data_IF_715727465009
#
_entry.id   IF_715727465009
#
_cell.length_a   1.000
_cell.length_b   1.000
_cell.length_c   1.000
_cell.angle_alpha   90.00
_cell.angle_beta   90.00
_cell.angle_gamma   90.00
#
_symmetry.space_group_name_H-M   'P 1'
#
loop_
_entity.id
_entity.type
_entity.pdbx_description
1 polymer ?
#
# COMPACT_ATOMS: atom_id res chain seq x y z
N UNK A 1 -24.20 -21.43 7.46
CA UNK A 1 -23.71 -20.36 8.57
C UNK A 1 -25.34 -20.40 9.30
N UNK A 2 -25.32 -19.64 10.14
CA UNK A 2 -26.90 -19.90 10.91
C UNK A 2 -26.79 -18.45 11.74
N UNK A 3 -27.96 -17.88 11.71
CA UNK A 3 -28.14 -16.65 12.73
C UNK A 3 -27.31 -15.17 12.31
N UNK A 4 -27.27 -15.21 10.85
CA UNK A 4 -26.50 -14.09 9.90
C UNK A 4 -27.70 -13.24 11.07
N UNK A 5 -27.05 -11.64 11.32
CA UNK A 5 -27.73 -10.36 11.80
C UNK A 5 -27.06 -9.20 11.45
N UNK A 6 -27.48 -8.46 10.89
CA UNK A 6 -27.15 -6.74 11.02
C UNK A 6 -27.39 -6.10 11.84
N UNK A 7 -27.14 -5.20 12.85
CA UNK A 7 -27.65 -4.31 13.98
C UNK A 7 -26.66 -2.69 13.42
N UNK A 8 -27.84 -1.99 13.73
CA UNK A 8 -27.07 -0.65 13.53
C UNK A 8 -26.60 -0.26 15.25
N UNK A 9 -25.08 -0.07 15.41
CA UNK A 9 -24.76 0.17 16.45
C UNK A 9 -24.60 1.65 16.91
N UNK A 10 -24.46 2.42 16.05
CA UNK A 10 -24.16 4.40 16.80
C UNK A 10 -24.51 5.05 15.51
N UNK A 11 -25.39 5.80 14.71
CA UNK A 11 -25.69 6.66 14.00
C UNK A 11 -24.45 7.57 14.50
N UNK A 12 -23.89 8.11 14.15
CA UNK A 12 -23.41 9.51 14.20
C UNK A 12 -23.70 10.48 12.71
N UNK A 13 -23.72 12.03 13.45
CA UNK A 13 -24.38 12.51 12.34
C UNK A 13 -23.88 12.55 10.69
N UNK A 14 -22.55 12.00 10.42
CA UNK A 14 -21.76 11.84 9.20
C UNK A 14 -21.75 9.81 8.75
N UNK A 15 -21.89 8.72 9.35
CA UNK A 15 -21.54 7.88 9.60
C UNK A 15 -23.05 6.94 10.37
N UNK A 16 -23.20 5.74 8.93
CA UNK A 16 -24.15 4.95 9.92
C UNK A 16 -22.98 3.14 9.75
N UNK A 17 -22.99 2.88 11.49
CA UNK A 17 -22.05 1.94 11.57
C UNK A 17 -23.38 0.40 11.48
N UNK A 18 -22.68 -0.58 10.74
CA UNK A 18 -23.78 -1.86 10.83
C UNK A 18 -22.61 -3.04 11.30
N UNK A 19 -23.10 -3.42 12.53
CA UNK A 19 -22.16 -4.48 12.93
C UNK A 19 -22.56 -5.74 12.01
N UNK A 20 -21.90 -6.57 11.47
CA UNK A 20 -22.77 -7.83 11.01
C UNK A 20 -22.25 -9.19 11.93
N UNK A 21 -23.06 -9.89 12.29
CA UNK A 21 -23.07 -11.47 13.32
C UNK A 21 -23.00 -12.43 12.54
N UNK A 22 -22.41 -12.97 12.73
CA UNK A 22 -23.28 -14.69 12.70
C UNK A 22 -22.64 -16.06 13.76
N UNK A 23 -23.53 -16.96 13.83
CA UNK A 23 -22.53 -17.90 13.94
C UNK A 23 -22.61 -19.31 13.45
N UNK A 24 -21.35 -19.68 13.09
CA UNK A 24 -20.73 -21.00 12.73
C UNK A 24 -20.35 -21.49 13.47
N UNK A 25 -20.56 -23.11 13.01
CA UNK A 25 -20.07 -23.78 13.80
C UNK A 25 -18.49 -24.63 13.65
N UNK A 26 -18.02 -23.65 13.51
CA UNK A 26 -16.47 -23.79 12.60
C UNK A 26 -15.28 -23.94 13.62
N UNK A 27 -15.60 -23.83 14.69
CA UNK A 27 -14.86 -24.55 15.89
C UNK A 27 -15.14 -26.12 16.15
N UNK A 28 -15.53 -26.54 15.63
CA UNK A 28 -15.62 -28.40 15.23
C UNK A 28 -16.00 -28.74 14.35
N UNK A 29 -14.25 -29.18 13.74
CA UNK A 29 -13.48 -29.48 12.88
C UNK A 29 -14.78 -30.99 12.69
N UNK A 30 -15.16 -31.70 13.39
CA UNK A 30 -15.98 -32.85 13.04
C UNK A 30 -17.30 -32.91 12.46
N UNK A 31 -17.91 -31.32 12.37
CA UNK A 31 -19.44 -30.79 12.00
C UNK A 31 -19.28 -31.12 10.64
N UNK A 32 -18.31 -31.33 9.64
CA UNK A 32 -18.73 -31.58 8.03
C UNK A 32 -18.98 -30.24 7.51
N UNK A 33 -18.19 -29.12 7.53
CA UNK A 33 -18.51 -27.85 6.99
C UNK A 33 -17.57 -27.83 5.57
N UNK A 34 -18.39 -28.40 4.94
CA UNK A 34 -17.98 -28.86 2.81
C UNK A 34 -18.43 -27.85 2.30
N UNK A 35 -19.50 -26.75 2.31
CA UNK A 35 -20.00 -26.09 1.39
C UNK A 35 -19.68 -24.51 1.95
N UNK A 36 -19.74 -23.95 1.53
CA UNK A 36 -19.81 -22.53 1.68
C UNK A 36 -21.37 -21.69 0.81
N UNK A 37 -21.64 -20.77 1.06
CA UNK A 37 -23.18 -19.87 0.55
C UNK A 37 -23.39 -18.73 1.09
N UNK A 38 -23.51 -17.48 0.31
CA UNK A 38 -23.82 -16.62 0.56
C UNK A 38 -25.36 -16.08 1.22
N UNK A 39 -25.24 -15.81 2.07
CA UNK A 39 -25.98 -15.33 2.93
C UNK A 39 -26.38 -13.70 3.05
N UNK A 40 -27.95 -13.08 2.99
CA UNK A 40 -28.50 -12.10 3.12
C UNK A 40 -28.75 -11.19 4.18
N UNK A 41 -28.65 -10.22 5.08
CA UNK A 41 -29.25 -9.20 6.25
C UNK A 41 -29.31 -7.92 5.68
N UNK A 42 -30.65 -7.45 6.01
CA UNK A 42 -31.22 -6.73 5.98
C UNK A 42 -31.23 -5.51 7.39
N UNK A 43 -30.78 -4.68 7.08
CA UNK A 43 -30.90 -3.32 7.90
C UNK A 43 -31.50 -2.08 7.64
N UNK A 44 -32.98 -1.40 8.66
CA UNK A 44 -33.55 -0.94 8.40
C UNK A 44 -32.80 0.78 8.85
N UNK A 45 -32.38 1.45 8.23
CA UNK A 45 -32.18 2.92 8.82
C UNK A 45 -33.53 3.38 9.09
N UNK A 46 -33.48 4.31 10.41
CA UNK A 46 -34.60 5.49 11.17
C UNK A 46 -34.53 6.04 9.85
N UNK A 47 -33.79 6.48 9.22
CA UNK A 47 -33.85 8.26 8.40
C UNK A 47 -33.31 7.28 7.38
N UNK A 48 -33.52 8.13 5.88
CA UNK A 48 -32.71 7.97 4.36
C UNK A 48 -31.26 8.07 4.45
N UNK A 49 -30.60 6.85 4.32
CA UNK A 49 -29.46 7.01 4.31
C UNK A 49 -28.38 8.95 4.00
N UNK A 50 -29.31 9.31 2.92
CA UNK A 50 -28.24 10.42 2.38
C UNK A 50 -27.19 10.48 1.99
N UNK A 51 -25.77 11.55 2.51
CA UNK A 51 -24.82 11.42 2.24
C UNK A 51 -23.99 10.91 3.33
N UNK A 52 -24.40 10.32 4.33
CA UNK A 52 -23.55 9.56 5.21
C UNK A 52 -23.18 8.01 4.78
N UNK A 53 -22.09 7.89 4.56
CA UNK A 53 -21.59 6.84 5.11
C UNK A 53 -21.67 5.28 5.26
N UNK A 54 -21.45 4.09 5.13
CA UNK A 54 -21.77 3.13 5.66
C UNK A 54 -20.15 2.38 6.12
N UNK A 55 -20.21 1.83 7.35
CA UNK A 55 -18.94 1.38 7.86
C UNK A 55 -19.85 0.07 8.20
N UNK A 56 -19.36 -1.14 7.83
CA UNK A 56 -19.56 -2.55 8.40
C UNK A 56 -18.39 -3.02 9.32
N UNK A 57 -18.69 -3.37 10.71
CA UNK A 57 -17.68 -3.69 11.29
C UNK A 57 -16.93 -3.38 12.51
N UNK A 58 -16.00 -2.37 11.74
CA UNK A 58 -15.16 -1.02 11.71
C UNK A 58 -14.24 -0.88 10.54
N UNK A 59 -14.21 -1.67 9.43
CA UNK A 59 -12.97 -1.48 8.94
C UNK A 59 -13.67 -0.77 7.41
N UNK A 60 -14.61 -1.61 7.12
CA UNK A 60 -15.16 -1.53 5.30
C UNK A 60 -16.02 -0.62 5.92
N UNK A 61 -15.65 1.26 5.00
CA UNK A 61 -16.32 1.87 4.34
C UNK A 61 -16.67 2.12 3.26
N UNK A 62 -18.17 2.33 2.62
CA UNK A 62 -18.72 2.73 1.69
C UNK A 62 -19.69 4.07 1.23
N UNK A 63 -19.60 4.29 0.04
CA UNK A 63 -20.24 5.59 0.46
C UNK A 63 -21.48 5.76 -1.05
N UNK A 64 -22.46 6.26 -0.98
CA UNK A 64 -23.04 6.51 -1.98
C UNK A 64 -22.55 7.36 -3.08
N UNK A 65 -21.58 7.92 -2.91
CA UNK A 65 -21.39 8.97 -3.89
C UNK A 65 -20.49 8.28 -5.66
N UNK A 66 -20.62 8.43 -6.49
CA UNK A 66 -20.39 7.55 -8.06
C UNK A 66 -20.72 6.40 -7.39
N UNK A 67 -22.08 5.90 -6.77
CA UNK A 67 -22.30 4.62 -6.72
C UNK A 67 -23.73 4.98 -7.99
N UNK A 68 -23.97 3.69 -8.43
CA UNK A 68 -25.36 3.10 -9.34
C UNK A 68 -26.44 2.95 -7.84
N UNK A 69 -27.56 3.62 -7.75
CA UNK A 69 -28.71 3.31 -6.81
C UNK A 69 -29.39 1.80 -7.19
N UNK A 70 -29.74 0.70 -6.14
CA UNK A 70 -29.36 1.33 -4.91
C UNK A 70 -28.29 0.55 -4.36
N UNK A 71 -27.08 0.44 -5.24
CA UNK A 71 -25.82 -0.04 -4.51
C UNK A 71 -24.95 1.08 -4.34
N UNK A 72 -24.04 0.40 -3.06
CA UNK A 72 -22.66 2.02 -2.55
C UNK A 72 -21.52 1.10 -2.88
N UNK A 73 -20.40 2.15 -3.15
CA UNK A 73 -19.40 1.87 -3.61
C UNK A 73 -17.93 1.39 -2.62
N UNK A 74 -17.80 0.61 -2.13
CA UNK A 74 -16.41 0.64 -1.58
C UNK A 74 -14.97 1.98 -1.63
N UNK A 75 -15.06 2.55 0.04
CA UNK A 75 -13.99 3.46 0.18
C UNK A 75 -12.90 2.71 -0.45
N UNK A 76 -11.90 3.82 -0.89
CA UNK A 76 -10.56 3.15 -0.67
C UNK A 76 -9.49 3.29 0.13
N UNK A 77 -8.14 2.94 0.00
CA UNK A 77 -7.23 3.15 0.98
C UNK A 77 -7.15 4.87 1.74
N UNK A 78 -7.49 5.68 1.10
CA UNK A 78 -7.44 7.11 0.98
C UNK A 78 -8.98 7.57 1.42
N UNK A 79 -9.57 7.04 1.94
CA UNK A 79 -10.69 6.90 1.99
C UNK A 79 -12.13 7.43 0.96
N UNK A 80 -13.21 7.34 0.99
CA UNK A 80 -14.55 7.89 -0.23
C UNK A 80 -14.14 9.08 -1.06
N UNK A 81 -13.51 10.12 -0.56
CA UNK A 81 -13.35 11.24 -1.23
C UNK A 81 -11.84 11.43 -1.28
N UNK A 82 -10.68 10.60 -2.09
CA UNK A 82 -9.57 10.42 -2.13
C UNK A 82 -9.53 11.66 -2.71
N UNK A 83 -8.32 12.45 -2.37
CA UNK A 83 -7.69 13.59 -2.86
C UNK A 83 -7.71 13.12 -4.18
N UNK A 84 -7.86 14.70 -5.58
CA UNK A 84 -7.73 14.45 -6.57
C UNK A 84 -5.93 14.53 -7.53
N UNK A 85 -5.27 13.88 -8.31
CA UNK A 85 -3.92 13.39 -8.71
C UNK A 85 -3.77 15.14 -8.85
N UNK A 86 -2.22 15.41 -8.54
CA UNK A 86 -1.93 16.26 -8.92
C UNK A 86 -0.86 17.13 -8.03
N UNK A 87 -0.41 18.10 -8.15
CA UNK A 87 1.29 18.67 -8.20
C UNK A 87 0.65 19.38 -6.41
N UNK A 88 0.30 18.90 -5.42
CA UNK A 88 -0.07 18.73 -4.41
C UNK A 88 0.29 18.15 -3.39
N UNK A 89 0.60 18.60 -1.79
CA UNK A 89 1.41 18.45 -0.71
C UNK A 89 0.17 17.04 -0.13
N UNK A 90 -1.23 16.73 -0.52
CA UNK A 90 -2.06 16.19 -0.43
C UNK A 90 -1.82 14.79 -0.93
N UNK A 91 -1.67 15.17 -2.25
CA UNK A 91 -1.64 14.58 -3.67
C UNK A 91 -0.45 13.32 -3.62
N UNK A 92 0.64 14.04 -3.38
CA UNK A 92 1.70 13.07 -2.94
C UNK A 92 2.07 12.53 -1.20
N UNK A 93 1.21 12.80 -0.56
CA UNK A 93 0.81 11.61 0.53
C UNK A 93 0.04 10.69 -0.02
N UNK A 94 -0.89 11.00 -0.85
CA UNK A 94 -1.31 9.54 -1.26
C UNK A 94 -0.95 8.99 -2.26
N UNK A 95 -0.12 9.31 -3.13
CA UNK A 95 1.39 8.67 -4.00
C UNK A 95 2.11 7.86 -2.70
N UNK A 96 2.67 8.10 -1.66
CA UNK A 96 3.17 7.69 -0.91
C UNK A 96 2.33 6.51 -0.14
N UNK A 97 1.01 6.46 0.25
CA UNK A 97 0.27 5.33 0.48
C UNK A 97 0.18 4.63 -1.06
N UNK A 98 0.36 4.98 -1.84
CA UNK A 98 -0.42 3.86 -3.40
C UNK A 98 1.41 2.93 -3.42
N UNK A 99 2.40 3.26 -2.20
CA UNK A 99 3.19 2.65 -2.69
C UNK A 99 3.54 1.70 -1.49
N UNK A 100 2.42 1.44 -0.34
CA UNK A 100 2.73 1.11 1.26
C UNK A 100 4.16 1.96 1.91
N UNK A 101 4.38 3.26 1.54
CA UNK A 101 5.82 3.80 2.09
C UNK A 101 5.69 4.08 3.68
N UNK A 102 7.18 3.95 3.90
CA UNK A 102 6.99 3.61 5.83
C UNK A 102 6.73 4.92 6.24
N UNK A 103 5.96 4.36 7.62
CA UNK A 103 5.50 5.77 8.35
C UNK A 103 6.70 6.69 8.60
N UNK A 104 6.91 8.26 8.95
CA UNK A 104 7.57 9.12 8.87
C UNK A 104 9.09 9.19 7.74
N UNK A 105 8.17 8.94 6.65
CA UNK A 105 8.96 8.74 5.12
C UNK A 105 9.17 10.53 5.32
N UNK A 106 10.22 11.39 4.66
CA UNK A 106 10.68 12.40 4.49
C UNK A 106 10.35 12.42 2.58
N UNK A 107 9.67 13.52 2.03
CA UNK A 107 9.93 13.69 0.37
C UNK A 107 11.42 14.34 0.48
N UNK A 108 11.93 13.31 -0.67
CA UNK A 108 12.96 14.16 -0.58
C UNK A 108 13.31 15.04 -1.93
N UNK A 109 12.47 14.82 -3.00
CA UNK A 109 12.52 15.63 -4.06
C UNK A 109 11.12 15.14 -4.81
N UNK A 110 10.16 15.94 -5.58
CA UNK A 110 9.31 15.88 -6.29
C UNK A 110 9.76 16.51 -7.53
N UNK A 111 8.84 15.67 -8.84
CA UNK A 111 9.03 16.59 -9.94
C UNK A 111 7.54 15.98 -10.57
N UNK A 112 6.34 16.98 -10.63
CA UNK A 112 4.84 16.46 -11.24
C UNK A 112 4.94 17.38 -12.52
N UNK A 113 4.05 16.98 -13.47
CA UNK A 113 3.15 17.43 -14.49
C UNK A 113 1.51 17.61 -14.54
N UNK A 114 1.21 16.81 -13.19
CA UNK A 114 -0.01 16.78 -12.82
C UNK A 114 -0.94 15.81 -13.54
N UNK A 115 -0.29 14.85 -14.27
CA UNK A 115 -0.39 14.00 -15.47
C UNK A 115 0.63 12.56 -14.59
N UNK A 116 1.83 12.85 -14.20
CA UNK A 116 3.12 12.01 -14.02
C UNK A 116 3.77 13.06 -12.63
N UNK A 117 3.98 11.98 -11.95
CA UNK A 117 4.98 11.72 -10.90
C UNK A 117 6.02 11.34 -10.56
N UNK A 118 7.17 12.13 -10.65
CA UNK A 118 8.41 11.44 -9.67
C UNK A 118 8.25 11.54 -8.32
N UNK A 119 8.72 10.88 -7.62
CA UNK A 119 8.87 10.85 -5.94
C UNK A 119 9.84 10.53 -5.84
N UNK A 120 10.70 11.07 -5.06
CA UNK A 120 12.28 10.82 -4.43
C UNK A 120 11.70 10.53 -2.88
N UNK A 121 11.84 9.51 -2.03
CA UNK A 121 11.45 9.53 -0.78
C UNK A 121 12.95 8.71 0.36
N UNK A 122 12.60 8.98 1.22
CA UNK A 122 13.61 8.65 2.34
C UNK A 122 12.81 8.63 3.54
N UNK A 123 13.74 7.03 4.61
CA UNK A 123 13.13 6.56 5.72
C UNK A 123 13.96 6.52 6.68
N UNK A 124 13.79 6.60 7.87
CA UNK A 124 15.51 6.30 8.71
C UNK A 124 15.66 4.99 9.08
N UNK A 125 15.93 4.20 9.27
CA UNK A 125 16.48 2.75 9.54
C UNK A 125 17.73 2.86 11.04
N UNK A 126 18.08 3.73 11.05
CA UNK A 126 18.40 3.63 12.56
C UNK A 126 17.89 4.10 13.45
N UNK A 127 18.51 3.42 14.70
CA UNK A 127 18.13 3.82 16.23
C UNK A 127 17.27 5.67 16.33
N UNK A 128 16.35 5.30 17.18
CA UNK A 128 16.10 6.95 17.88
C UNK A 128 17.23 7.31 18.95
N UNK A 129 17.73 7.96 18.49
CA UNK A 129 19.16 8.39 19.21
C UNK A 129 19.21 10.20 19.44
N UNK A 130 17.83 11.01 19.77
CA UNK A 130 17.45 12.48 20.09
C UNK A 130 18.66 12.87 18.79
N UNK A 131 19.40 13.75 20.17
CA UNK A 131 20.83 15.23 19.41
C UNK A 131 21.81 14.14 19.30
N UNK A 132 22.21 12.69 19.59
CA UNK A 132 23.76 12.03 18.98
C UNK A 132 23.93 12.60 17.27
N UNK A 133 25.34 13.11 17.88
CA UNK A 133 25.73 12.88 16.59
C UNK A 133 26.56 11.54 15.83
N UNK A 134 26.01 9.96 16.52
CA UNK A 134 26.35 9.02 16.14
C UNK A 134 26.04 8.56 14.45
N UNK A 135 26.97 8.38 13.71
CA UNK A 135 26.55 7.92 11.68
C UNK A 135 24.98 7.19 11.92
N UNK A 136 24.98 6.30 12.84
CA UNK A 136 24.25 5.00 12.90
C UNK A 136 22.81 5.89 12.94
N UNK A 137 22.75 6.91 13.84
CA UNK A 137 21.42 7.92 13.98
C UNK A 137 20.99 8.38 12.61
N UNK A 138 22.00 8.87 11.89
CA UNK A 138 21.56 9.43 10.26
C UNK A 138 21.34 8.20 9.13
N UNK A 139 21.12 7.12 9.39
CA UNK A 139 21.19 6.24 8.77
C UNK A 139 19.71 6.15 7.70
N UNK A 140 19.34 5.93 6.83
CA UNK A 140 18.21 5.78 6.02
C UNK A 140 18.33 5.09 4.77
N UNK A 141 17.18 4.69 4.49
CA UNK A 141 16.79 4.41 3.02
C UNK A 141 16.08 4.71 2.47
N UNK A 142 16.05 4.93 1.10
CA UNK A 142 15.16 5.68 0.15
C UNK A 142 14.97 5.21 -1.27
N UNK A 143 13.83 5.33 -2.01
CA UNK A 143 13.72 5.04 -3.30
C UNK A 143 13.32 6.34 -3.98
N UNK A 144 12.87 5.71 -5.09
CA UNK A 144 12.74 6.87 -6.49
C UNK A 144 11.55 6.07 -7.12
N UNK A 145 9.80 6.61 -6.96
CA UNK A 145 8.68 6.09 -7.84
C UNK A 145 8.45 7.12 -8.70
N UNK A 146 8.27 6.29 -9.75
CA UNK A 146 6.75 6.97 -11.04
C UNK A 146 5.74 6.82 -11.01
N UNK A 147 5.02 7.83 -11.11
CA UNK A 147 3.77 7.12 -10.76
C UNK A 147 2.93 8.17 -12.47
N UNK A 148 1.45 7.07 -12.50
CA UNK A 148 0.36 7.56 -13.75
C UNK A 148 -0.61 8.48 -12.35
N UNK A 149 -0.91 9.38 -13.00
CA UNK A 149 -2.49 10.15 -12.14
C UNK A 149 -3.53 8.80 -13.28
N UNK A 150 -4.46 8.60 -11.98
CA UNK A 150 -5.82 7.94 -12.70
C UNK A 150 -6.79 8.25 -11.58
N UNK A 151 -7.95 7.97 -11.67
CA UNK A 151 -9.01 8.58 -10.90
C UNK A 151 -9.47 7.84 -9.87
N UNK A 152 -8.76 7.44 -9.31
CA UNK A 152 -8.32 6.46 -8.24
C UNK A 152 -7.66 7.07 -7.37
N UNK A 153 -6.57 8.01 -7.94
CA UNK A 153 -5.22 8.25 -7.56
C UNK A 153 -3.75 8.07 -7.88
N UNK A 154 -2.90 7.99 -7.39
CA UNK A 154 -1.38 7.85 -8.12
C UNK A 154 -1.46 6.47 -8.49
N UNK A 155 -1.17 5.80 -9.80
CA UNK A 155 -0.86 4.34 -9.99
C UNK A 155 0.40 4.40 -10.08
N UNK A 156 1.53 3.43 -9.69
CA UNK A 156 2.72 3.03 -9.25
C UNK A 156 3.42 2.62 -10.97
N UNK A 157 4.22 2.64 -11.36
CA UNK A 157 4.76 2.34 -12.81
C UNK A 157 6.01 1.72 -12.52
N UNK A 158 6.66 2.36 -11.52
CA UNK A 158 8.27 1.44 -11.53
C UNK A 158 8.53 2.33 -10.16
N UNK A 159 9.84 1.37 -10.00
CA UNK A 159 10.49 1.89 -8.42
C UNK A 159 12.30 1.49 -8.85
N UNK A 160 13.22 2.29 -8.54
CA UNK A 160 14.41 2.00 -8.71
C UNK A 160 15.35 3.37 -8.38
N UNK A 161 16.80 2.97 -8.17
CA UNK A 161 17.58 4.29 -8.18
C UNK A 161 18.26 4.84 -9.46
N UNK A 162 17.98 4.55 -10.33
CA UNK A 162 18.70 4.62 -11.64
C UNK A 162 17.85 6.23 -11.86
N UNK A 163 19.18 7.20 -12.06
CA UNK A 163 19.25 8.14 -13.13
C UNK A 163 18.29 8.34 -14.49
N UNK A 164 17.80 9.26 -15.13
CA UNK A 164 17.59 9.34 -16.39
C UNK A 164 16.11 9.07 -16.80
N UNK A 165 15.39 8.10 -17.85
CA UNK A 165 14.16 8.04 -18.07
C UNK A 165 13.81 6.50 -18.47
N UNK A 166 14.92 6.29 -19.01
CA UNK A 166 15.17 4.64 -19.56
C UNK A 166 14.59 3.25 -19.13
N UNK A 167 14.24 3.55 -17.28
CA UNK A 167 13.64 2.62 -17.04
C UNK A 167 12.02 2.57 -16.55
N UNK A 168 11.71 3.70 -16.40
CA UNK A 168 10.40 4.19 -16.64
C UNK A 168 9.71 4.45 -17.79
N UNK A 169 10.41 4.65 -19.22
CA UNK A 169 9.78 4.61 -20.63
C UNK A 169 9.93 3.47 -20.77
N UNK A 170 10.79 2.35 -20.60
CA UNK A 170 10.73 1.09 -21.09
C UNK A 170 8.95 0.61 -20.69
N UNK A 171 8.42 0.83 -19.48
CA UNK A 171 7.32 0.20 -19.40
C UNK A 171 6.60 1.11 -19.50
N UNK A 172 6.47 2.80 -19.55
CA UNK A 172 5.41 3.11 -19.79
C UNK A 172 6.29 4.73 -20.63
N UNK A 173 6.20 4.24 -22.08
CA UNK A 173 6.66 4.93 -23.00
C UNK A 173 6.04 6.51 -23.47
N UNK A 174 4.90 6.67 -23.10
CA UNK A 174 4.18 7.77 -22.95
C UNK A 174 4.65 9.03 -21.63
N UNK A 175 5.54 8.15 -20.85
CA UNK A 175 6.07 9.41 -20.05
C UNK A 175 7.04 10.70 -20.04
N UNK A 176 7.09 11.70 -19.90
CA UNK A 176 7.44 12.37 -20.05
C UNK A 176 9.49 12.96 -19.81
N UNK A 177 9.68 12.75 -20.82
CA UNK A 177 10.81 12.61 -20.81
C UNK A 177 12.06 14.25 -19.57
N UNK A 178 10.80 15.51 -19.79
CA UNK A 178 11.22 16.77 -18.82
C UNK A 178 11.46 16.03 -17.32
N UNK A 179 10.52 15.30 -16.83
CA UNK A 179 10.61 14.93 -15.81
C UNK A 179 12.07 14.23 -15.12
N UNK A 180 12.20 13.38 -15.67
CA UNK A 180 13.32 12.27 -15.78
C UNK A 180 14.77 12.90 -16.78
N UNK A 181 15.25 13.22 -17.20
CA UNK A 181 16.02 13.25 -17.90
C UNK A 181 17.45 13.82 -17.54
N UNK A 182 17.11 14.73 -16.62
CA UNK A 182 17.80 15.41 -15.85
C UNK A 182 18.31 15.23 -14.51
N UNK A 183 17.66 14.55 -14.28
CA UNK A 183 17.40 12.46 -12.80
C UNK A 183 18.92 12.20 -12.34
N UNK A 184 19.79 12.43 -11.77
CA UNK A 184 20.96 11.53 -11.16
C UNK A 184 20.45 10.81 -10.15
N UNK A 185 21.37 9.61 -10.24
CA UNK A 185 20.72 8.47 -9.90
C UNK A 185 20.72 8.57 -8.19
N UNK A 186 19.91 7.81 -7.39
CA UNK A 186 19.95 8.14 -5.63
C UNK A 186 21.53 8.05 -5.45
N UNK A 187 21.88 7.92 -4.30
CA UNK A 187 22.73 8.22 -3.46
C UNK A 187 23.00 6.87 -2.94
N UNK A 188 24.11 6.12 -2.92
CA UNK A 188 24.27 4.06 -3.02
C UNK A 188 24.13 3.96 -1.28
N UNK A 189 23.97 5.41 -0.58
CA UNK A 189 23.82 4.86 0.57
C UNK A 189 22.03 4.97 0.71
N UNK A 190 20.96 5.52 -0.22
CA UNK A 190 19.71 5.22 0.45
C UNK A 190 19.10 4.00 -0.18
N UNK A 191 19.74 4.04 -1.59
CA UNK A 191 19.65 2.56 -2.06
C UNK A 191 20.70 1.41 -2.37
N UNK A 192 21.12 0.91 -1.00
CA UNK A 192 22.33 0.15 -1.52
C UNK A 192 22.12 -1.32 -2.19
N UNK A 193 22.96 -1.41 -2.93
CA UNK A 193 22.88 -2.62 -4.06
C UNK A 193 23.11 -3.68 -3.29
N UNK A 194 23.28 -4.82 -3.08
CA UNK A 194 23.38 -5.94 -2.27
C UNK A 194 23.92 -7.02 -3.35
N UNK A 195 24.75 -7.47 -3.60
CA UNK A 195 25.01 -8.55 -4.72
C UNK A 195 24.51 -9.76 -4.13
N UNK A 196 24.06 -10.44 -4.71
CA UNK A 196 23.58 -11.80 -4.10
C UNK A 196 24.37 -12.64 -3.24
N UNK A 197 23.54 -13.36 -2.55
CA UNK A 197 25.09 -14.16 -1.29
C UNK A 197 25.30 -15.49 -2.48
N UNK A 198 26.51 -14.75 -2.34
CA UNK A 198 27.72 -15.87 -2.97
C UNK A 198 27.41 -17.40 -2.52
N UNK A 199 27.60 -18.24 -3.16
CA UNK A 199 27.12 -19.56 -3.56
C UNK A 199 27.89 -20.04 -2.23
N UNK A 200 28.01 -20.79 -1.11
CA UNK A 200 28.46 -21.55 -0.42
C UNK A 200 29.89 -22.25 -0.77
N UNK A 201 30.93 -22.52 -1.01
CA UNK A 201 31.65 -23.71 -1.09
C UNK A 201 31.44 -24.76 -0.81
N UNK A 202 30.65 -25.42 -1.50
CA UNK A 202 30.55 -27.33 -1.21
C UNK A 202 31.37 -27.71 -1.15
N UNK A 203 32.16 -28.50 0.58
CA UNK A 203 32.86 -28.78 0.92
C UNK A 203 33.19 -30.19 0.31
N UNK A 204 34.54 -30.23 -0.43
CA UNK A 204 34.90 -31.36 -1.77
C UNK A 204 35.07 -32.24 -0.55
N UNK A 205 34.26 -33.81 -0.98
CA UNK A 205 34.17 -34.88 -0.09
C UNK A 205 36.16 -34.97 -0.21
N UNK A 206 36.67 -35.36 0.54
CA UNK A 206 38.00 -36.04 1.26
C UNK A 206 38.21 -37.70 0.56
N UNK A 207 38.34 -38.44 -0.25
CA UNK A 207 38.12 -39.65 -0.14
C UNK A 207 39.52 -40.26 0.26
N UNK A 208 39.45 -40.47 1.99
CA UNK A 208 40.53 -41.23 2.50
C UNK A 208 41.07 -42.86 2.09
N UNK A 209 41.51 -43.39 1.27
CA UNK A 209 41.95 -44.56 0.84
C UNK A 209 43.17 -45.24 2.04
N UNK A 210 42.87 -46.29 2.89
CA UNK A 210 43.06 -47.01 3.65
C UNK A 210 44.05 -47.76 3.14
N UNK A 211 45.71 -47.66 3.20
CA UNK A 211 46.52 -48.61 2.75
C UNK A 211 47.03 -49.31 3.88
N UNK A 212 46.96 -50.23 4.43
CA UNK A 212 48.03 -50.76 5.82
C UNK A 212 48.46 -52.30 5.27
N UNK A 213 49.48 -52.45 6.09
CA UNK A 213 51.31 -52.91 5.94
C UNK A 213 51.22 -54.43 5.24
#
# INVERSE_FOLDING_TARGET
MRKLKAVLTDPTADLVWVQVTFTSPSDDRASGCTKEGTATAKVRLPEPLGDRDVIVDHYTRFTADGAKPPGLRVCGKLGCTPPATGCTADSYDQALMAVDAPEHTYRDSEKCDGKWLVLDFSWRTGPACGDSTDPACSSRLGDRWYFRAKKSGWKPIVEGAAGGCRDVQRKEPAFPASLCASLAPLSPSLHPSFPPPSASPTAGVRSTATTTP
#
